data_IF_766106393543
#
_entry.id   IF_766106393543
#
_cell.length_a   1.000
_cell.length_b   1.000
_cell.length_c   1.000
_cell.angle_alpha   90.00
_cell.angle_beta   90.00
_cell.angle_gamma   90.00
#
_symmetry.space_group_name_H-M   'P 1'
#
loop_
_entity.id
_entity.type
_entity.pdbx_description
1 polymer ?
#
# COMPACT_ATOMS: atom_id res chain seq x y z
N UNK A 1 11.73 5.31 9.40
CA UNK A 1 11.56 6.52 9.62
C UNK A 1 11.11 7.49 8.58
N UNK A 2 11.65 7.75 7.56
CA UNK A 2 12.04 8.38 6.01
C UNK A 2 10.62 8.04 5.20
N UNK A 3 10.63 6.58 5.16
CA UNK A 3 9.45 6.46 4.19
C UNK A 3 8.17 6.52 4.68
N UNK A 4 8.19 5.99 5.91
CA UNK A 4 7.01 6.38 6.63
C UNK A 4 6.22 7.89 6.40
N UNK A 5 7.40 9.09 6.87
CA UNK A 5 6.83 9.95 6.54
C UNK A 5 6.41 10.85 5.29
N UNK A 6 7.59 10.45 4.21
CA UNK A 6 7.10 10.23 2.60
C UNK A 6 5.64 10.00 2.43
N UNK A 7 5.06 8.40 2.80
CA UNK A 7 3.91 8.23 2.26
C UNK A 7 2.76 8.90 3.17
N UNK A 8 2.94 9.30 4.41
CA UNK A 8 2.17 10.24 5.12
C UNK A 8 2.17 11.66 4.23
N UNK A 9 3.09 12.07 3.39
CA UNK A 9 2.58 13.42 2.31
C UNK A 9 2.07 13.04 1.45
N UNK A 10 2.31 12.22 0.71
CA UNK A 10 1.66 11.45 0.15
C UNK A 10 0.32 11.50 -0.10
N UNK A 11 -0.13 11.00 1.12
CA UNK A 11 -1.52 10.36 1.34
C UNK A 11 -2.24 11.93 1.48
N UNK A 12 -1.62 12.63 2.25
CA UNK A 12 -2.28 14.66 2.17
C UNK A 12 -1.95 14.89 0.72
N UNK A 13 -1.33 15.15 0.23
CA UNK A 13 -1.09 15.68 -1.03
C UNK A 13 -2.32 15.33 -1.93
N UNK A 14 -2.55 14.08 -1.83
CA UNK A 14 -3.86 13.01 -2.46
C UNK A 14 -4.61 13.27 -2.06
N UNK A 15 -5.06 14.14 -1.04
CA UNK A 15 -6.33 14.32 -0.89
C UNK A 15 -6.83 13.12 0.29
N UNK A 16 -6.16 12.22 0.92
CA UNK A 16 -6.54 10.96 1.92
C UNK A 16 -6.88 11.50 3.22
N UNK A 17 -7.41 11.05 4.30
CA UNK A 17 -7.41 11.01 5.15
C UNK A 17 -6.87 9.61 6.04
N UNK A 18 -6.16 10.22 6.68
CA UNK A 18 -5.27 8.80 7.77
C UNK A 18 -5.71 8.70 9.47
N UNK A 19 -6.22 8.29 9.72
CA UNK A 19 -6.49 7.85 11.40
C UNK A 19 -5.90 7.03 11.75
N UNK A 20 -5.34 7.03 13.07
CA UNK A 20 -4.71 6.23 13.51
C UNK A 20 -5.69 6.28 15.08
N UNK A 21 -7.03 6.63 15.24
CA UNK A 21 -7.67 6.53 16.70
C UNK A 21 -7.77 5.17 16.88
N UNK A 22 -8.02 5.16 18.17
CA UNK A 22 -8.24 3.49 18.81
C UNK A 22 -9.45 3.46 18.16
N UNK A 23 -9.76 2.36 17.65
CA UNK A 23 -11.18 1.38 17.56
C UNK A 23 -11.37 0.35 18.51
N UNK A 24 -11.66 0.30 19.80
CA UNK A 24 -11.08 -0.92 20.42
C UNK A 24 -12.53 -2.18 20.45
N UNK A 25 -13.67 -1.71 19.61
CA UNK A 25 -14.48 -2.92 19.09
C UNK A 25 -13.96 -3.58 17.47
N UNK A 26 -12.99 -3.01 17.20
CA UNK A 26 -12.42 -3.63 16.00
C UNK A 26 -11.62 -5.13 16.03
N UNK A 27 -12.14 -5.68 15.16
CA UNK A 27 -11.81 -7.16 15.18
C UNK A 27 -10.14 -7.17 14.78
N UNK A 28 -9.09 -7.53 16.32
CA UNK A 28 -7.71 -7.53 16.45
C UNK A 28 -7.01 -8.25 14.54
N UNK A 29 -7.58 -9.08 13.52
CA UNK A 29 -6.59 -9.66 12.48
C UNK A 29 -7.16 -7.85 11.85
N UNK A 30 -7.80 -7.11 11.75
CA UNK A 30 -7.70 -6.31 10.86
C UNK A 30 -7.10 -5.07 11.54
N UNK A 31 -6.13 -5.03 10.61
CA UNK A 31 -4.89 -3.86 10.99
C UNK A 31 -4.96 -2.57 10.11
N UNK A 32 -6.02 -2.21 8.99
CA UNK A 32 -6.07 -0.91 8.35
C UNK A 32 -7.52 -1.29 7.64
N UNK A 33 -7.85 -0.11 7.24
CA UNK A 33 -8.60 0.07 6.37
C UNK A 33 -8.70 0.76 5.24
N UNK A 34 -9.22 0.85 3.64
CA UNK A 34 -9.38 1.96 2.63
C UNK A 34 -10.53 2.21 2.70
N UNK A 35 -11.28 3.13 2.70
CA UNK A 35 -13.04 3.07 1.89
C UNK A 35 -12.82 4.63 1.37
N UNK A 36 -13.78 4.85 0.08
CA UNK A 36 -13.19 6.39 -0.38
C UNK A 36 -12.19 6.81 -0.70
N UNK A 37 -11.65 7.64 0.96
CA UNK A 37 -10.53 8.70 0.75
C UNK A 37 -9.99 8.48 1.96
N UNK A 38 -10.80 7.35 2.82
CA UNK A 38 -10.61 7.46 4.33
C UNK A 38 -9.45 6.01 4.65
N UNK A 39 -8.34 6.27 4.88
CA UNK A 39 -7.52 5.21 5.06
C UNK A 39 -7.37 5.23 7.62
N UNK A 40 -7.67 4.43 7.86
CA UNK A 40 -7.27 3.70 9.17
C UNK A 40 -6.10 2.85 9.00
N UNK A 41 -5.24 2.96 10.13
CA UNK A 41 -4.09 2.28 10.44
C UNK A 41 -4.62 2.04 12.12
N UNK A 42 -4.01 0.52 12.36
CA UNK A 42 -4.28 0.35 14.52
C UNK A 42 -3.39 0.67 14.64
N UNK A 43 -3.41 2.03 15.58
CA UNK A 43 -2.41 2.73 16.31
C UNK A 43 -1.90 1.35 17.09
N UNK A 44 -2.53 0.03 17.78
CA UNK A 44 -1.74 -0.07 18.60
C UNK A 44 -0.34 -1.06 18.10
N UNK A 45 -0.48 -1.26 16.42
CA UNK A 45 0.59 -1.79 15.74
C UNK A 45 2.28 -1.28 16.24
N UNK A 46 3.27 -2.19 15.93
CA UNK A 46 4.29 -1.52 15.73
C UNK A 46 4.84 -0.54 14.53
N UNK A 47 5.20 0.24 14.62
CA UNK A 47 5.90 1.19 13.58
C UNK A 47 6.25 0.88 12.14
N UNK A 48 6.97 -0.33 12.38
CA UNK A 48 6.94 -1.39 11.15
C UNK A 48 5.83 -1.85 10.50
N UNK A 49 4.98 -2.64 11.27
CA UNK A 49 3.25 -3.29 10.66
C UNK A 49 2.46 -1.69 10.32
N UNK A 50 2.69 -0.61 11.00
CA UNK A 50 1.94 0.44 10.71
C UNK A 50 2.12 0.92 8.91
N UNK A 51 3.79 0.99 9.16
CA UNK A 51 4.24 1.53 7.13
C UNK A 51 3.76 0.33 6.07
N UNK A 52 3.57 -0.63 6.69
CA UNK A 52 3.25 -1.84 5.76
C UNK A 52 1.90 -1.86 5.55
N UNK A 53 1.06 -1.58 6.48
CA UNK A 53 -0.43 -1.63 6.15
C UNK A 53 -0.81 -0.03 5.62
N UNK A 54 -0.41 1.02 5.82
CA UNK A 54 -0.57 1.85 4.94
C UNK A 54 0.16 1.99 3.95
N UNK A 55 1.08 1.20 3.29
CA UNK A 55 1.20 0.87 1.82
C UNK A 55 0.86 0.30 1.66
N UNK A 56 -0.34 -0.83 1.90
CA UNK A 56 -1.03 -1.82 0.96
C UNK A 56 -2.43 -1.01 1.13
N UNK A 57 -3.01 0.18 1.88
CA UNK A 57 -4.17 1.06 2.04
C UNK A 57 -4.14 1.47 0.86
N UNK A 58 -3.05 2.24 0.79
CA UNK A 58 -2.41 3.01 -0.41
C UNK A 58 -2.26 2.36 -1.90
N UNK A 59 -2.29 1.44 -1.44
CA UNK A 59 -1.86 0.80 -3.06
C UNK A 59 -3.59 0.41 -3.36
N UNK A 60 -4.50 0.54 -2.58
CA UNK A 60 -6.02 -0.20 -2.70
C UNK A 60 -6.10 1.05 -3.28
N UNK A 61 -5.83 2.45 -2.96
CA UNK A 61 -6.16 4.03 -3.37
C UNK A 61 -5.85 3.94 -4.90
N UNK A 62 -4.60 3.50 -5.93
CA UNK A 62 -4.10 3.71 -6.20
C UNK A 62 -4.51 2.99 -7.37
N UNK A 63 -5.04 1.88 -7.02
CA UNK A 63 -5.61 0.77 -7.79
C UNK A 63 -7.36 1.15 -8.59
N UNK A 64 -7.47 1.24 -9.50
CA UNK A 64 -8.72 2.00 -10.68
C UNK A 64 -9.58 0.77 -10.44
N UNK A 65 -9.47 -0.37 -10.30
CA UNK A 65 -10.07 -1.95 -9.98
C UNK A 65 -10.75 -2.52 -8.95
N UNK A 66 -10.25 -2.07 -7.23
CA UNK A 66 -10.38 -2.50 -6.33
C UNK A 66 -11.83 -3.27 -5.89
N UNK A 67 -12.53 -2.53 -6.72
CA UNK A 67 -14.04 -3.09 -6.53
C UNK A 67 -14.58 -3.68 -8.06
N UNK A 68 -13.93 -3.85 -8.86
CA UNK A 68 -14.66 -4.84 -10.40
C UNK A 68 -13.62 -5.91 -10.76
N UNK A 69 -12.94 -6.05 -9.81
CA UNK A 69 -11.82 -7.48 -9.55
C UNK A 69 -12.44 -8.41 -8.48
N UNK A 70 -11.91 -9.81 -8.63
CA UNK A 70 -12.47 -10.81 -7.27
C UNK A 70 -11.12 -9.99 -6.12
N UNK A 71 -12.08 -10.14 -4.74
CA UNK A 71 -11.34 -9.25 -3.35
C UNK A 71 -10.07 -10.30 -3.59
N UNK A 72 -9.89 -11.34 -3.44
CA UNK A 72 -8.34 -12.01 -3.12
C UNK A 72 -7.59 -11.24 -4.46
N UNK A 73 -7.62 -11.46 -5.64
CA UNK A 73 -6.98 -10.62 -6.71
C UNK A 73 -6.56 -9.08 -6.23
N UNK A 74 -7.52 -8.58 -5.72
CA UNK A 74 -6.96 -7.00 -5.45
C UNK A 74 -6.35 -6.83 -4.29
N UNK A 75 -6.56 -7.53 -3.28
CA UNK A 75 -5.71 -8.14 -1.67
C UNK A 75 -4.24 -8.69 -2.52
N UNK A 76 -4.22 -9.31 -3.08
CA UNK A 76 -3.25 -9.87 -3.50
C UNK A 76 -2.11 -8.78 -4.55
N UNK A 77 -3.02 -7.81 -5.25
CA UNK A 77 -2.25 -6.93 -6.25
C UNK A 77 -1.75 -5.73 -4.79
N UNK A 78 -2.23 -5.54 -3.72
CA UNK A 78 -2.11 -4.57 -2.57
C UNK A 78 -0.80 -4.69 -1.89
N UNK A 79 -1.09 -6.10 -1.52
CA UNK A 79 0.22 -6.80 -1.01
C UNK A 79 1.66 -7.07 -1.69
N UNK A 80 1.26 -7.24 -3.05
CA UNK A 80 2.68 -6.84 -3.61
C UNK A 80 3.16 -6.18 -3.56
N UNK A 81 2.12 -4.85 -4.64
CA UNK A 81 2.26 -3.21 -4.54
C UNK A 81 3.18 -3.09 -3.06
N UNK A 82 2.84 -3.04 -1.60
CA UNK A 82 3.30 -2.53 -0.78
C UNK A 82 4.94 -3.45 -0.64
N UNK A 83 5.06 -4.50 -0.92
CA UNK A 83 6.05 -5.49 -0.56
C UNK A 83 7.29 -4.80 -2.06
N UNK A 84 6.79 -4.68 -2.82
CA UNK A 84 7.36 -4.16 -3.91
C UNK A 84 8.21 -2.82 -3.58
N UNK A 85 7.51 -1.60 -2.96
CA UNK A 85 7.82 -0.54 -2.67
C UNK A 85 8.16 -0.69 -1.80
N UNK A 86 7.82 -1.46 -0.27
CA UNK A 86 8.31 -1.09 0.72
C UNK A 86 10.52 -1.52 0.44
N UNK A 87 10.68 -2.69 -0.65
CA UNK A 87 11.40 -3.58 -0.45
C UNK A 87 12.65 -2.52 -1.14
N UNK A 88 11.88 -1.36 -2.30
CA UNK A 88 12.68 -0.55 -2.94
C UNK A 88 13.55 0.26 -2.23
N UNK A 89 12.65 0.82 -1.31
CA UNK A 89 12.76 1.81 -0.08
C UNK A 89 13.83 1.30 1.21
N UNK A 90 14.24 0.18 0.73
CA UNK A 90 14.94 -0.57 2.39
C UNK A 90 14.28 -1.23 2.98
N UNK A 91 12.56 -1.01 3.08
CA UNK A 91 11.66 -1.37 4.23
C UNK A 91 11.76 -3.48 4.27
N UNK A 92 12.75 -3.72 5.12
CA UNK A 92 12.20 -5.07 4.58
C UNK A 92 11.31 -5.87 5.82
N UNK A 93 10.09 -5.96 5.42
CA UNK A 93 8.60 -6.03 5.95
C UNK A 93 8.92 -7.82 6.20
N UNK A 94 10.27 -8.23 6.66
CA UNK A 94 9.87 -9.84 7.19
C UNK A 94 8.87 -10.84 6.53
N UNK A 95 8.40 -10.64 5.54
CA UNK A 95 8.00 -11.24 4.96
C UNK A 95 8.36 -11.53 3.53
N UNK A 96 9.00 -13.16 3.62
CA UNK A 96 9.27 -13.88 2.67
C UNK A 96 8.04 -14.02 2.29
N UNK A 97 7.53 -14.01 0.55
CA UNK A 97 7.09 -14.34 -0.44
C UNK A 97 6.43 -13.56 -1.45
N UNK A 98 7.34 -12.95 -2.70
CA UNK A 98 6.81 -12.47 -3.63
C UNK A 98 6.13 -14.00 -4.38
N UNK A 99 6.74 -15.11 -4.05
CA UNK A 99 6.38 -16.90 -4.31
C UNK A 99 4.91 -16.79 -4.29
N UNK A 100 4.44 -16.64 -3.38
CA UNK A 100 2.98 -17.02 -2.92
C UNK A 100 1.82 -16.05 -3.96
N UNK A 101 1.99 -15.10 -4.83
CA UNK A 101 1.14 -14.84 -5.63
C UNK A 101 1.47 -14.88 -7.28
N UNK A 102 2.58 -15.95 -7.17
CA UNK A 102 2.20 -16.89 -8.56
C UNK A 102 1.86 -18.32 -8.40
N UNK A 103 1.45 -18.32 -7.24
CA UNK A 103 0.95 -19.97 -7.13
C UNK A 103 -0.78 -20.06 -7.09
N UNK A 104 -1.78 -18.75 -7.07
CA UNK A 104 -3.04 -18.49 -6.64
C UNK A 104 -4.03 -17.81 -8.25
N UNK A 105 -2.76 -18.14 -9.52
CA UNK A 105 -3.93 -17.59 -10.28
C UNK A 105 -4.15 -19.12 -11.34
N UNK A 106 -4.88 -19.64 -11.22
CA UNK A 106 -5.69 -20.86 -11.92
C UNK A 106 -5.56 -20.75 -13.43
N UNK A 107 -5.98 -19.60 -13.61
CA UNK A 107 -5.67 -19.21 -15.14
C UNK A 107 -4.28 -18.19 -15.36
N UNK A 108 -3.83 -18.35 -16.19
CA UNK A 108 -2.43 -17.68 -17.21
C UNK A 108 -3.16 -16.31 -17.45
N UNK A 109 -4.34 -15.77 -18.11
CA UNK A 109 -4.87 -14.24 -18.06
C UNK A 109 -5.05 -13.41 -16.78
N UNK A 110 -5.39 -13.96 -16.15
CA UNK A 110 -5.58 -13.18 -14.40
C UNK A 110 -4.67 -13.41 -13.99
N UNK A 111 -3.34 -14.16 -13.83
CA UNK A 111 -2.25 -13.81 -13.83
C UNK A 111 -1.39 -13.05 -14.57
N UNK A 112 -1.27 -12.72 -15.69
CA UNK A 112 -0.78 -11.48 -16.56
C UNK A 112 -1.60 -10.30 -16.12
N UNK A 113 -2.83 -9.97 -15.89
CA UNK A 113 -3.93 -8.86 -15.71
C UNK A 113 -3.12 -8.81 -14.16
N UNK A 114 -3.18 -9.33 -13.32
CA UNK A 114 -2.24 -8.91 -11.67
C UNK A 114 -1.30 -8.33 -11.79
N UNK A 115 -0.17 -9.18 -12.31
CA UNK A 115 0.75 -8.58 -13.03
C UNK A 115 1.18 -7.39 -13.67
N UNK A 116 0.64 -6.92 -14.22
CA UNK A 116 0.66 -5.38 -15.20
C UNK A 116 -0.26 -4.52 -14.14
N UNK A 117 -1.33 -4.81 -13.15
CA UNK A 117 -1.93 -4.09 -12.50
C UNK A 117 -0.57 -3.95 -11.03
N UNK A 118 0.05 -4.89 -10.59
CA UNK A 118 1.10 -4.62 -9.45
C UNK A 118 1.97 -3.37 -10.78
N UNK A 119 2.59 -3.83 -11.46
CA UNK A 119 3.43 -2.88 -12.02
C UNK A 119 2.98 -1.72 -12.42
N UNK A 120 1.67 -1.47 -12.76
CA UNK A 120 1.33 0.03 -13.05
C UNK A 120 1.03 0.86 -11.57
N UNK A 121 0.65 0.14 -10.47
CA UNK A 121 0.34 0.84 -9.28
C UNK A 121 1.77 0.77 -8.49
N UNK A 122 2.63 0.19 -8.91
CA UNK A 122 4.09 0.28 -7.85
C UNK A 122 4.82 1.50 -8.48
N UNK A 123 4.69 1.74 -10.35
CA UNK A 123 5.01 2.94 -10.50
C UNK A 123 4.66 4.28 -10.21
N UNK A 124 3.02 3.82 -10.17
CA UNK A 124 2.36 4.94 -9.75
C UNK A 124 3.01 5.46 -8.42
N UNK A 125 3.03 4.54 -7.09
CA UNK A 125 3.53 4.94 -5.96
C UNK A 125 4.82 5.28 -5.60
N UNK A 126 5.92 4.44 -6.82
CA UNK A 126 7.05 5.16 -6.86
C UNK A 126 7.41 6.85 -7.02
N UNK A 127 6.44 7.09 -8.22
CA UNK A 127 6.59 8.71 -8.83
C UNK A 127 5.78 9.12 -7.67
N UNK A 128 5.14 9.46 -7.26
CA UNK A 128 4.05 9.40 -5.98
C UNK A 128 5.68 9.99 -4.44
N UNK A 129 6.10 8.66 -4.00
CA UNK A 129 7.02 9.27 -3.09
C UNK A 129 8.29 8.99 -3.32
N UNK A 130 8.77 9.62 -4.83
CA UNK A 130 10.15 10.11 -5.02
C UNK A 130 9.92 11.64 -5.37
N UNK A 131 8.79 12.33 -6.01
CA UNK A 131 8.10 13.36 -5.95
C UNK A 131 8.60 14.40 -4.56
N UNK A 132 8.26 13.40 -3.37
CA UNK A 132 8.46 14.05 -2.20
C UNK A 132 9.92 14.50 -1.80
N UNK A 133 10.98 13.69 -2.58
CA UNK A 133 12.30 14.10 -2.48
C UNK A 133 12.95 15.47 -2.91
N UNK A 134 11.88 15.91 -4.18
CA UNK A 134 12.55 17.18 -5.00
C UNK A 134 12.10 18.63 -4.22
N UNK A 135 10.98 18.22 -3.56
CA UNK A 135 10.46 19.12 -2.19
C UNK A 135 11.15 19.87 -1.57
N UNK A 136 12.14 19.71 -0.94
CA UNK A 136 12.54 19.96 0.53
C UNK A 136 14.28 20.79 -0.24
N UNK A 137 13.97 21.45 -1.47
CA UNK A 137 15.71 22.00 -2.03
C UNK A 137 14.94 23.73 -2.53
N UNK A 138 13.83 23.96 -2.54
CA UNK A 138 13.69 25.27 -3.07
C UNK A 138 12.83 25.80 -1.98
N UNK A 139 12.96 26.60 -0.99
CA UNK A 139 13.22 27.73 -0.86
C UNK A 139 14.33 28.38 -1.09
N UNK A 140 14.78 29.45 -1.61
CA UNK A 140 15.74 30.20 -1.06
C UNK A 140 15.27 31.44 -1.06
#
# INVERSE_FOLDING_TARGET
EELFERIMVVTRVQGLDVSFDSRPHQDPAIKGTYSGKSIWVRPEESRAQQLKTLLHEVAHYYSENVFRIPRRDAETIAESVAFTVGAHFGFDSGVRSFSYVALWAEDKKVLEANLAAIRKISTKMFDALESIKTGATSKR
#
